data_IF_698466872637
#
_entry.id   IF_698466872637
#
_cell.length_a   1.000
_cell.length_b   1.000
_cell.length_c   1.000
_cell.angle_alpha   90.00
_cell.angle_beta   90.00
_cell.angle_gamma   90.00
#
_symmetry.space_group_name_H-M   'P 1'
#
loop_
_entity.id
_entity.type
_entity.pdbx_description
1 polymer ?
#
# COMPACT_ATOMS: atom_id res chain seq x y z
N UNK A 1 21.55 32.72 37.20
CA UNK A 1 22.71 32.19 35.97
C UNK A 1 22.41 30.70 35.62
N UNK A 2 21.59 30.18 34.95
CA UNK A 2 21.79 29.28 34.38
C UNK A 2 22.73 28.67 33.09
N UNK A 3 23.63 27.73 33.74
CA UNK A 3 24.69 27.57 32.17
C UNK A 3 24.36 27.51 31.14
N UNK A 4 25.14 28.31 30.46
CA UNK A 4 24.88 28.01 28.47
C UNK A 4 25.07 26.54 27.87
N UNK A 5 23.90 26.21 27.62
CA UNK A 5 24.22 24.90 26.76
C UNK A 5 24.80 24.57 25.47
N UNK A 6 25.96 23.95 25.07
CA UNK A 6 26.63 24.41 24.05
C UNK A 6 26.21 24.09 23.06
N UNK A 7 25.90 24.66 22.03
CA UNK A 7 25.41 25.22 20.85
C UNK A 7 25.85 23.80 19.89
N UNK A 8 25.05 22.80 19.77
CA UNK A 8 25.56 22.28 18.69
C UNK A 8 26.00 22.76 17.11
N UNK A 9 27.29 22.30 17.20
CA UNK A 9 27.69 23.41 15.76
C UNK A 9 27.01 22.10 14.67
N UNK A 10 26.39 23.03 14.07
CA UNK A 10 25.44 22.37 13.19
C UNK A 10 26.38 21.95 12.02
N UNK A 11 27.01 20.66 11.60
CA UNK A 11 27.25 19.64 11.08
C UNK A 11 27.29 20.75 9.61
N UNK A 12 28.11 21.09 8.75
CA UNK A 12 28.41 21.71 7.64
C UNK A 12 27.42 20.59 6.46
N UNK A 13 26.76 20.20 5.64
CA UNK A 13 25.81 19.37 4.90
C UNK A 13 26.14 20.03 3.41
N UNK A 14 25.89 18.91 2.32
CA UNK A 14 26.16 19.14 0.95
C UNK A 14 25.55 18.29 0.29
N UNK A 15 25.05 18.30 -1.43
CA UNK A 15 23.96 17.44 -1.55
C UNK A 15 24.89 17.39 -3.40
N UNK A 16 25.14 16.63 -3.25
CA UNK A 16 25.48 16.26 -5.09
C UNK A 16 24.17 15.49 -5.60
N UNK A 17 24.25 16.26 -6.65
CA UNK A 17 23.07 15.37 -7.90
C UNK A 17 24.05 14.32 -8.52
N UNK A 18 24.05 13.21 -8.73
CA UNK A 18 25.15 12.86 -10.15
C UNK A 18 23.93 12.38 -10.94
N UNK A 19 24.64 13.00 -12.24
CA UNK A 19 24.43 12.40 -13.63
C UNK A 19 25.37 11.51 -14.29
N UNK A 20 24.84 10.95 -15.47
CA UNK A 20 25.63 10.13 -15.95
C UNK A 20 26.88 10.50 -17.07
N UNK A 21 26.53 11.81 -17.34
CA UNK A 21 26.99 12.56 -18.35
C UNK A 21 26.94 11.89 -19.49
N UNK A 22 27.22 12.81 -20.97
CA UNK A 22 26.87 12.74 -22.24
C UNK A 22 28.13 13.25 -22.89
N UNK A 23 28.34 13.07 -24.03
CA UNK A 23 29.30 12.91 -25.24
C UNK A 23 28.79 14.10 -25.82
N UNK A 24 27.64 14.17 -26.11
CA UNK A 24 26.98 15.48 -26.61
C UNK A 24 27.35 16.53 -25.77
N UNK A 25 27.27 17.41 -27.13
CA UNK A 25 27.76 19.50 -26.64
C UNK A 25 26.35 19.99 -25.86
N UNK A 26 27.06 20.58 -24.51
CA UNK A 26 25.91 21.01 -23.76
C UNK A 26 24.74 19.92 -23.18
N UNK A 27 25.80 18.48 -22.99
CA UNK A 27 24.71 17.39 -21.90
C UNK A 27 24.75 17.67 -20.73
N UNK A 28 25.45 18.78 -19.85
CA UNK A 28 25.65 18.99 -18.41
C UNK A 28 24.62 19.98 -17.90
N UNK A 29 24.00 21.07 -19.13
CA UNK A 29 22.80 21.83 -18.63
C UNK A 29 21.42 21.90 -17.97
N UNK A 30 21.44 20.36 -18.70
CA UNK A 30 19.83 19.80 -17.81
C UNK A 30 20.07 19.30 -15.97
N UNK A 31 21.23 18.98 -16.07
CA UNK A 31 21.27 18.47 -14.43
C UNK A 31 22.02 19.82 -13.70
N UNK A 32 22.44 20.28 -14.47
CA UNK A 32 22.97 22.01 -13.58
C UNK A 32 21.91 22.60 -13.11
N UNK A 33 20.37 22.48 -14.13
CA UNK A 33 19.71 23.41 -14.15
C UNK A 33 18.82 22.81 -12.79
N UNK A 34 18.66 21.35 -12.58
CA UNK A 34 17.87 20.43 -11.63
C UNK A 34 18.88 20.98 -10.14
N UNK A 35 20.12 20.79 -9.99
CA UNK A 35 21.33 21.56 -8.93
C UNK A 35 20.36 22.63 -8.33
N UNK A 36 20.40 23.68 -9.25
CA UNK A 36 19.97 25.10 -8.97
C UNK A 36 18.34 25.25 -8.60
N UNK A 37 17.82 24.04 -8.74
CA UNK A 37 16.28 24.10 -9.06
C UNK A 37 16.44 23.54 -7.19
N UNK A 38 17.07 22.61 -6.48
CA UNK A 38 17.20 22.04 -5.51
C UNK A 38 17.35 22.94 -4.68
N UNK A 39 18.63 23.49 -5.13
CA UNK A 39 19.25 24.98 -4.24
C UNK A 39 18.57 25.34 -3.52
N UNK A 40 17.70 25.83 -4.13
CA UNK A 40 16.39 26.95 -3.66
C UNK A 40 15.14 26.12 -2.85
N UNK A 41 15.88 25.04 -2.61
CA UNK A 41 14.70 24.22 -1.56
C UNK A 41 15.49 23.66 -0.15
N UNK A 42 16.83 23.59 -0.26
CA UNK A 42 17.48 22.85 1.00
C UNK A 42 18.43 24.22 1.40
N UNK A 43 18.64 24.07 2.49
CA UNK A 43 19.36 24.44 3.22
C UNK A 43 20.65 24.39 3.54
N UNK A 44 21.21 23.67 1.96
CA UNK A 44 22.33 23.11 1.82
C UNK A 44 23.03 23.77 0.68
N UNK A 45 24.34 23.37 0.04
CA UNK A 45 24.22 23.43 -0.92
C UNK A 45 24.18 22.46 -2.12
N UNK A 46 23.95 22.34 -3.18
CA UNK A 46 23.37 21.21 -4.15
C UNK A 46 24.45 21.58 -5.32
N UNK A 47 25.17 20.50 -5.56
CA UNK A 47 26.07 20.53 -7.01
C UNK A 47 25.96 19.65 -7.41
N UNK A 48 25.81 19.79 -9.15
CA UNK A 48 25.99 18.52 -9.95
C UNK A 48 27.70 18.19 -10.20
N UNK A 49 27.63 16.67 -10.25
CA UNK A 49 28.64 15.97 -10.77
C UNK A 49 28.14 14.92 -11.66
N UNK A 50 29.48 14.47 -12.28
CA UNK A 50 29.17 13.20 -13.32
C UNK A 50 29.95 12.37 -13.44
N UNK A 51 29.35 10.84 -13.71
CA UNK A 51 30.14 9.75 -13.79
C UNK A 51 31.10 9.52 -15.13
N UNK A 52 30.78 9.97 -16.22
CA UNK A 52 31.45 9.84 -16.96
C UNK A 52 31.40 11.37 -18.04
N UNK A 53 32.32 11.45 -19.09
CA UNK A 53 32.59 12.24 -20.17
C UNK A 53 32.31 13.53 -19.45
N UNK A 54 31.90 13.89 -18.59
CA UNK A 54 31.80 15.44 -18.34
C UNK A 54 32.64 15.33 -17.08
N UNK A 55 32.70 16.85 -16.87
CA UNK A 55 33.61 17.35 -15.69
C UNK A 55 32.66 18.54 -14.77
N UNK A 56 32.78 18.66 -13.63
CA UNK A 56 33.48 17.52 -12.63
C UNK A 56 33.24 16.34 -11.93
N UNK A 57 33.87 15.57 -11.98
CA UNK A 57 33.52 13.88 -11.47
C UNK A 57 33.50 13.97 -10.14
N UNK A 58 32.84 12.85 -9.73
CA UNK A 58 32.42 12.88 -8.44
C UNK A 58 33.21 13.31 -7.78
N UNK A 59 34.66 12.16 -7.32
CA UNK A 59 35.57 12.34 -6.54
C UNK A 59 36.07 13.84 -6.65
N UNK A 60 36.28 14.55 -7.29
CA UNK A 60 36.38 15.94 -7.54
C UNK A 60 35.43 16.84 -6.71
N UNK A 61 34.35 16.86 -7.17
CA UNK A 61 33.09 17.37 -5.92
C UNK A 61 33.07 17.23 -4.43
N UNK A 62 33.74 15.76 -4.76
CA UNK A 62 33.67 15.48 -3.15
C UNK A 62 35.22 16.59 -2.06
N UNK A 63 36.21 16.24 -2.89
CA UNK A 63 36.73 16.71 -2.04
C UNK A 63 36.87 18.16 -2.08
N UNK A 64 36.45 19.05 -3.23
CA UNK A 64 36.18 20.64 -3.30
C UNK A 64 35.14 21.13 -1.88
N UNK A 65 34.53 19.97 -1.95
CA UNK A 65 33.32 20.56 -0.79
C UNK A 65 33.66 20.43 0.92
N UNK A 66 34.32 19.09 0.97
CA UNK A 66 35.47 18.45 2.06
C UNK A 66 36.09 20.11 2.88
N UNK A 67 37.24 20.55 1.33
CA UNK A 67 37.77 21.64 1.61
C UNK A 67 36.69 22.70 1.62
N UNK A 68 35.85 22.82 1.64
CA UNK A 68 35.17 24.16 2.17
C UNK A 68 34.24 23.67 3.24
N UNK A 69 35.10 22.99 3.97
CA UNK A 69 34.75 22.18 5.59
C UNK A 69 32.81 21.82 5.34
N UNK A 70 32.87 20.75 4.35
CA UNK A 70 31.49 20.05 4.73
C UNK A 70 31.96 18.63 4.96
N UNK A 71 31.34 18.09 6.37
CA UNK A 71 31.29 16.83 6.29
C UNK A 71 30.09 16.01 6.60
N UNK A 72 29.16 15.99 5.90
CA UNK A 72 28.08 15.10 5.08
C UNK A 72 27.93 15.67 4.11
N UNK A 73 28.01 14.46 3.40
CA UNK A 73 28.09 14.94 1.77
C UNK A 73 26.77 13.63 1.03
N UNK A 74 25.36 14.42 0.96
CA UNK A 74 24.63 13.06 0.13
C UNK A 74 24.57 13.32 -1.06
N UNK A 75 24.54 11.48 -1.91
CA UNK A 75 24.80 11.63 -2.79
C UNK A 75 23.61 11.06 -3.83
N UNK A 76 22.81 11.92 -4.64
CA UNK A 76 21.31 11.48 -4.98
C UNK A 76 21.75 11.71 -6.85
N UNK A 77 21.79 9.81 -6.71
CA UNK A 77 21.80 9.33 -8.71
C UNK A 77 20.42 10.25 -9.45
N UNK A 78 20.71 11.04 -10.40
CA UNK A 78 19.56 11.19 -11.15
C UNK A 78 19.57 10.72 -12.54
N UNK A 79 19.44 8.99 -12.21
CA UNK A 79 18.90 7.50 -13.33
C UNK A 79 17.58 7.85 -13.13
N UNK A 80 17.29 7.15 -14.43
CA UNK A 80 15.62 6.60 -14.47
C UNK A 80 15.90 4.73 -14.49
N UNK A 81 17.06 4.43 -14.93
CA UNK A 81 17.23 2.91 -15.42
C UNK A 81 18.54 2.81 -14.88
N UNK A 82 18.15 1.52 -14.31
CA UNK A 82 19.72 0.95 -13.77
C UNK A 82 20.49 -0.20 -14.50
N UNK A 83 21.15 1.14 -14.71
CA UNK A 83 22.32 0.58 -15.52
C UNK A 83 23.29 -0.47 -14.53
N UNK A 84 24.40 -1.52 -15.09
CA UNK A 84 25.06 -2.19 -13.68
C UNK A 84 25.71 -1.46 -12.97
N UNK A 85 26.47 -0.04 -13.22
CA UNK A 85 27.02 1.46 -12.21
C UNK A 85 26.13 1.62 -11.24
N UNK A 86 25.25 1.12 -10.92
CA UNK A 86 23.78 1.42 -9.79
C UNK A 86 24.74 0.78 -8.76
N UNK A 87 25.14 -0.92 -8.86
CA UNK A 87 25.07 -1.48 -8.11
C UNK A 87 26.42 -2.06 -7.49
N UNK A 88 27.46 -0.94 -8.19
CA UNK A 88 29.02 -1.38 -7.93
C UNK A 88 29.48 -0.33 -8.22
N UNK A 89 29.75 0.60 -9.06
CA UNK A 89 30.53 1.42 -9.51
C UNK A 89 30.64 2.57 -8.63
N UNK A 90 29.44 3.23 -8.32
CA UNK A 90 29.16 4.05 -7.79
C UNK A 90 29.47 4.02 -5.81
N UNK A 91 28.80 2.63 -5.33
CA UNK A 91 29.53 2.33 -4.05
C UNK A 91 31.28 1.87 -3.94
N UNK A 92 31.41 1.80 -4.91
CA UNK A 92 33.15 1.32 -5.11
C UNK A 92 33.72 2.64 -4.81
N UNK A 93 33.61 3.78 -5.36
CA UNK A 93 33.94 5.02 -6.15
C UNK A 93 34.16 5.42 -4.64
N UNK A 94 32.87 5.56 -3.63
CA UNK A 94 31.94 6.43 -2.47
C UNK A 94 33.34 5.45 -1.07
N UNK A 95 33.20 4.08 -1.57
CA UNK A 95 34.26 3.62 -0.58
C UNK A 95 35.84 3.82 -0.38
N UNK A 96 36.64 4.36 -1.57
CA UNK A 96 37.46 4.81 -1.78
C UNK A 96 37.68 6.36 -1.48
N UNK A 97 36.52 7.41 -1.66
CA UNK A 97 36.45 8.04 -1.18
C UNK A 97 35.97 8.41 0.23
N UNK A 98 35.69 7.61 1.18
CA UNK A 98 35.91 7.38 2.46
C UNK A 98 36.90 6.96 2.97
N UNK A 99 37.99 6.33 2.56
CA UNK A 99 39.27 5.66 3.16
C UNK A 99 40.29 7.71 2.76
N UNK A 100 40.14 7.83 1.54
CA UNK A 100 40.83 9.34 1.66
C UNK A 100 40.05 10.76 2.38
N UNK A 101 38.92 10.52 2.97
CA UNK A 101 38.49 11.72 3.29
C UNK A 101 37.82 10.97 4.65
N UNK A 102 38.19 10.86 5.63
CA UNK A 102 37.36 9.97 6.66
C UNK A 102 37.01 11.44 7.97
N UNK A 103 37.06 12.76 7.65
CA UNK A 103 36.51 13.52 8.04
C UNK A 103 34.78 13.54 7.13
N UNK A 104 34.59 12.86 6.63
CA UNK A 104 33.72 13.31 5.56
C UNK A 104 32.41 12.08 5.74
N UNK A 105 31.00 12.16 6.33
CA UNK A 105 30.21 11.09 6.10
C UNK A 105 29.64 11.17 4.94
N UNK A 106 29.47 10.22 4.02
CA UNK A 106 28.83 9.95 2.74
C UNK A 106 26.96 9.37 2.72
N UNK A 107 26.55 9.85 2.30
CA UNK A 107 24.98 8.91 2.46
C UNK A 107 24.59 9.21 0.80
N UNK A 108 24.62 7.77 0.20
CA UNK A 108 23.72 7.51 -1.01
C UNK A 108 22.59 7.00 -1.26
N UNK A 109 21.54 8.04 -1.57
CA UNK A 109 20.26 8.06 -2.04
C UNK A 109 19.69 6.73 -3.15
N UNK A 110 18.84 6.63 -2.84
CA UNK A 110 18.06 5.76 -4.15
C UNK A 110 18.00 6.54 -4.99
N UNK A 111 18.23 6.18 -6.38
CA UNK A 111 18.23 6.81 -7.99
C UNK A 111 16.91 7.26 -7.96
N UNK A 112 16.44 8.35 -8.67
CA UNK A 112 14.96 8.56 -9.46
C UNK A 112 14.31 7.51 -9.93
N UNK A 113 14.95 5.92 -10.77
CA UNK A 113 14.17 5.18 -10.99
C UNK A 113 12.70 5.36 -11.40
N UNK A 114 12.11 4.32 -11.12
CA UNK A 114 10.84 3.68 -11.67
C UNK A 114 10.05 4.75 -10.13
N UNK A 115 9.52 5.49 -10.60
CA UNK A 115 8.46 6.27 -9.34
C UNK A 115 7.34 7.17 -9.97
N UNK A 116 6.25 6.57 -9.06
CA UNK A 116 5.10 7.59 -10.11
C UNK A 116 4.83 8.91 -10.48
N UNK A 117 5.47 9.39 -9.69
CA UNK A 117 5.53 10.93 -9.67
C UNK A 117 6.16 11.36 -11.34
N UNK A 118 7.58 10.21 -11.54
CA UNK A 118 7.63 10.18 -13.43
C UNK A 118 6.73 10.13 -14.38
N UNK A 119 5.77 9.02 -13.80
CA UNK A 119 4.58 8.87 -14.83
C UNK A 119 3.63 10.30 -14.45
N UNK A 120 3.11 10.48 -13.53
CA UNK A 120 2.57 12.08 -13.86
C UNK A 120 3.44 13.07 -14.37
N UNK A 121 4.95 13.14 -14.65
CA UNK A 121 5.21 14.32 -15.59
C UNK A 121 5.42 13.22 -17.00
N UNK A 122 5.40 11.98 -17.33
CA UNK A 122 5.66 11.78 -18.27
C UNK A 122 3.79 11.83 -19.22
N UNK A 123 3.15 11.47 -17.82
CA UNK A 123 1.56 11.93 -18.59
C UNK A 123 0.98 13.21 -19.05
N UNK A 124 1.77 14.46 -17.76
CA UNK A 124 1.88 15.54 -18.54
C UNK A 124 2.46 16.35 -20.03
N UNK A 125 3.58 15.70 -20.41
CA UNK A 125 4.59 15.90 -21.57
C UNK A 125 3.23 15.61 -22.35
N UNK A 126 2.86 14.28 -22.14
CA UNK A 126 2.41 13.91 -23.32
C UNK A 126 0.37 14.18 -23.66
N UNK A 127 -0.03 14.65 -22.74
CA UNK A 127 -1.06 15.87 -22.82
C UNK A 127 -0.51 17.21 -23.51
N UNK A 128 0.56 17.50 -23.07
CA UNK A 128 1.30 19.13 -23.98
C UNK A 128 1.36 18.56 -25.20
N UNK A 129 1.69 17.90 -25.66
CA UNK A 129 1.97 17.22 -26.88
C UNK A 129 0.63 16.81 -27.69
N UNK A 130 -0.57 16.76 -27.71
CA UNK A 130 -2.14 16.79 -27.87
C UNK A 130 -2.57 15.29 -27.68
N UNK A 131 -1.21 14.44 -27.33
CA UNK A 131 -2.14 13.15 -26.65
C UNK A 131 -2.96 13.41 -25.01
N UNK A 132 -3.38 14.09 -25.04
CA UNK A 132 -4.73 14.17 -24.11
C UNK A 132 -5.28 12.73 -23.71
N UNK A 133 -5.89 12.69 -22.45
CA UNK A 133 -6.69 11.78 -22.90
C UNK A 133 -7.62 11.17 -23.49
N UNK A 134 -8.14 10.14 -23.93
CA UNK A 134 -9.30 10.47 -24.64
C UNK A 134 -9.91 10.35 -23.87
N UNK A 135 -11.03 12.09 -24.61
CA UNK A 135 -11.61 12.91 -24.03
C UNK A 135 -11.75 12.84 -22.50
N UNK A 136 -10.97 13.95 -21.70
CA UNK A 136 -11.26 14.44 -20.79
C UNK A 136 -10.96 15.51 -20.95
N UNK A 137 -11.70 16.37 -20.02
CA UNK A 137 -12.14 18.04 -19.92
C UNK A 137 -12.54 18.31 -18.82
N UNK A 138 -12.17 19.24 -17.20
CA UNK A 138 -11.45 19.96 -17.70
C UNK A 138 -11.61 21.16 -16.26
N UNK A 139 -10.28 21.56 -15.63
CA UNK A 139 -10.10 22.46 -14.89
C UNK A 139 -9.98 22.36 -13.51
N UNK A 140 -8.41 22.39 -13.21
CA UNK A 140 -8.29 22.77 -11.74
C UNK A 140 -6.78 23.32 -11.68
N UNK A 141 -6.38 24.73 -11.56
CA UNK A 141 -5.62 25.15 -11.16
C UNK A 141 -6.25 24.86 -9.43
N UNK A 142 -5.73 24.71 -8.50
CA UNK A 142 -4.92 25.22 -7.31
C UNK A 142 -3.77 24.92 -6.52
N UNK A 143 -2.99 25.73 -6.13
CA UNK A 143 -1.81 25.42 -5.01
C UNK A 143 -2.32 24.65 -3.70
N UNK A 144 -1.04 24.12 -2.93
CA UNK A 144 -0.88 25.01 -1.75
C UNK A 144 -1.59 23.72 -0.75
N UNK A 145 -0.12 23.07 0.21
CA UNK A 145 -0.69 22.79 1.28
C UNK A 145 -0.47 21.43 1.86
N UNK A 146 0.72 20.84 2.51
CA UNK A 146 0.07 19.53 3.26
C UNK A 146 -1.04 19.86 4.36
N UNK A 147 -2.07 19.62 4.24
CA UNK A 147 -3.54 19.35 5.91
C UNK A 147 -3.00 18.30 6.39
N UNK A 148 -3.49 18.19 7.26
CA UNK A 148 -3.78 16.85 8.36
C UNK A 148 -4.59 15.91 8.10
N UNK A 149 -4.24 14.35 8.37
CA UNK A 149 -5.10 13.76 8.75
C UNK A 149 -6.86 13.99 8.42
N UNK A 150 -6.80 13.98 7.38
CA UNK A 150 -8.42 13.87 6.42
C UNK A 150 -8.29 12.86 5.28
N UNK A 151 -9.20 12.73 4.43
CA UNK A 151 -8.97 11.78 3.16
C UNK A 151 -8.08 12.46 2.09
N UNK A 152 -7.11 12.02 1.88
CA UNK A 152 -6.14 12.32 1.17
C UNK A 152 -6.30 12.70 -0.39
N UNK A 153 -5.97 13.88 -1.01
CA UNK A 153 -6.60 14.71 -2.18
C UNK A 153 -6.89 13.61 -3.06
N UNK A 154 -5.60 12.41 -3.34
CA UNK A 154 -5.58 11.48 -4.27
C UNK A 154 -6.88 10.64 -3.84
N UNK A 155 -6.72 10.24 -2.83
CA UNK A 155 -7.93 9.47 -2.37
C UNK A 155 -9.32 10.00 -2.80
N UNK A 156 -10.17 11.48 -2.55
CA UNK A 156 -10.45 12.14 -2.88
C UNK A 156 -10.85 11.74 -4.30
N UNK A 157 -10.05 12.14 -4.85
CA UNK A 157 -9.98 12.52 -6.37
C UNK A 157 -10.73 11.19 -7.27
N UNK A 158 -9.51 10.08 -6.45
CA UNK A 158 -9.99 8.49 -7.12
C UNK A 158 -11.38 8.29 -6.80
N UNK A 159 -12.30 8.98 -6.02
CA UNK A 159 -13.56 8.64 -5.47
C UNK A 159 -14.64 9.00 -6.61
N UNK A 160 -14.03 10.30 -6.73
CA UNK A 160 -14.80 11.41 -8.19
C UNK A 160 -14.53 10.18 -9.39
N UNK A 161 -13.53 10.16 -9.42
CA UNK A 161 -13.10 9.10 -11.01
C UNK A 161 -13.85 7.73 -10.78
N UNK A 162 -13.73 6.78 -9.66
CA UNK A 162 -14.86 5.75 -9.47
C UNK A 162 -16.34 5.86 -9.69
N UNK A 163 -16.99 7.07 -8.68
CA UNK A 163 -18.33 7.56 -8.79
C UNK A 163 -18.80 7.52 -10.77
N UNK A 164 -17.81 8.60 -11.39
CA UNK A 164 -18.46 8.73 -13.03
C UNK A 164 -18.24 7.26 -13.91
N UNK A 165 -17.12 6.51 -13.29
CA UNK A 165 -16.96 4.97 -14.18
C UNK A 165 -18.25 3.94 -13.76
N UNK A 166 -18.86 3.92 -11.96
CA UNK A 166 -19.54 3.19 -12.03
C UNK A 166 -20.71 3.84 -12.04
N UNK A 167 -21.49 5.08 -12.07
CA UNK A 167 -22.15 5.53 -12.21
C UNK A 167 -23.72 4.88 -11.11
N UNK A 168 -23.47 4.95 -9.87
CA UNK A 168 -24.16 4.17 -9.37
C UNK A 168 -25.84 5.03 -8.89
N UNK A 169 -26.29 3.65 -9.08
CA UNK A 169 -28.37 4.17 -9.02
C UNK A 169 -28.46 5.24 -7.61
N UNK A 170 -27.97 4.96 -6.70
CA UNK A 170 -27.87 5.15 -5.44
C UNK A 170 -26.70 6.00 -4.85
N UNK A 171 -25.94 6.72 -4.97
CA UNK A 171 -24.38 6.96 -4.25
C UNK A 171 -24.29 7.17 -2.55
N UNK A 172 -25.83 7.44 -2.00
CA UNK A 172 -26.20 7.22 -0.48
C UNK A 172 -26.18 5.94 -0.05
N UNK A 173 -26.44 4.74 -1.40
CA UNK A 173 -26.89 2.92 -0.36
C UNK A 173 -25.27 3.07 0.25
N UNK A 174 -25.21 2.63 1.39
CA UNK A 174 -24.06 1.99 2.49
C UNK A 174 -23.43 0.93 1.66
N UNK A 175 -23.87 -0.02 0.81
CA UNK A 175 -23.54 -1.20 0.07
C UNK A 175 -22.43 -0.24 -1.21
N UNK A 176 -22.81 0.84 -1.51
CA UNK A 176 -21.93 0.93 -2.72
C UNK A 176 -21.15 2.15 -1.81
N UNK A 177 -20.71 2.37 -0.76
CA UNK A 177 -19.53 2.79 -0.02
C UNK A 177 -18.46 1.76 0.02
N UNK A 178 -19.11 0.26 0.22
CA UNK A 178 -17.83 -1.09 0.25
C UNK A 178 -17.86 -0.90 -1.10
N UNK A 179 -18.66 -1.01 -2.25
CA UNK A 179 -18.45 -1.52 -3.20
C UNK A 179 -17.24 -0.69 -4.04
N UNK A 180 -17.46 0.45 -3.47
CA UNK A 180 -16.69 1.68 -4.28
C UNK A 180 -15.32 1.91 -3.75
N UNK A 181 -14.76 1.33 -2.45
CA UNK A 181 -14.07 0.56 -1.72
C UNK A 181 -12.97 -0.61 -2.16
N UNK A 182 -14.03 -1.29 -2.61
CA UNK A 182 -13.47 -2.62 -3.59
C UNK A 182 -12.69 -2.44 -4.93
N UNK A 183 -13.76 -1.47 -6.01
CA UNK A 183 -13.33 -0.64 -6.60
C UNK A 183 -11.81 -0.15 -6.88
N UNK A 184 -11.85 0.72 -5.74
CA UNK A 184 -10.63 1.50 -5.71
C UNK A 184 -9.15 0.52 -4.86
N UNK A 185 -9.32 -0.23 -4.72
CA UNK A 185 -8.63 -1.19 -4.16
C UNK A 185 -8.61 -2.30 -5.11
N UNK A 186 -8.77 -2.49 -5.98
CA UNK A 186 -8.51 -3.29 -7.48
C UNK A 186 -8.42 -2.95 -8.89
N UNK A 187 -8.53 -1.54 -8.39
CA UNK A 187 -8.92 -0.84 -10.45
C UNK A 187 -10.04 -1.43 -10.93
N UNK A 188 -10.83 -1.99 -10.56
CA UNK A 188 -11.44 -2.85 -11.62
C UNK A 188 -12.69 -2.08 -11.61
N UNK A 189 -14.02 -1.23 -11.83
CA UNK A 189 -14.96 -0.42 -11.83
C UNK A 189 -16.35 -1.59 -11.91
N UNK A 190 -16.03 -2.58 -12.59
CA UNK A 190 -16.92 -4.10 -12.69
C UNK A 190 -17.16 -4.86 -11.92
N UNK A 191 -16.49 -5.03 -10.95
CA UNK A 191 -16.61 -4.76 -9.28
C UNK A 191 -17.45 -4.36 -8.54
N UNK A 192 -18.19 -3.01 -8.65
CA UNK A 192 -19.12 -2.45 -7.91
C UNK A 192 -20.83 -3.16 -8.05
N UNK A 193 -21.13 -4.05 -9.28
CA UNK A 193 -22.20 -4.55 -9.13
C UNK A 193 -21.88 -6.04 -9.20
N UNK A 194 -20.96 -6.28 -9.18
CA UNK A 194 -20.44 -7.74 -9.08
C UNK A 194 -20.57 -8.34 -7.39
N UNK A 195 -20.73 -7.12 -6.72
CA UNK A 195 -20.54 -8.23 -5.46
C UNK A 195 -22.34 -8.37 -4.75
N UNK A 196 -22.37 -9.43 -3.78
CA UNK A 196 -23.46 -9.54 -3.46
C UNK A 196 -23.58 -9.47 -1.83
N UNK A 197 -25.06 -8.75 -1.40
CA UNK A 197 -24.71 -8.81 0.09
C UNK A 197 -26.49 -9.44 0.43
N UNK A 198 -26.37 -9.82 1.93
CA UNK A 198 -27.62 -10.38 2.37
C UNK A 198 -28.55 -9.22 2.61
N UNK A 199 -29.30 -9.37 2.60
CA UNK A 199 -30.37 -8.27 2.98
C UNK A 199 -29.81 -7.87 4.29
N UNK A 200 -29.19 -8.51 5.31
CA UNK A 200 -29.06 -8.30 6.76
C UNK A 200 -27.52 -7.67 7.16
N UNK A 201 -26.64 -7.57 5.50
CA UNK A 201 -25.17 -7.63 5.72
C UNK A 201 -24.73 -6.36 5.86
N UNK A 202 -24.94 -5.15 5.87
CA UNK A 202 -24.64 -3.73 6.45
C UNK A 202 -25.14 -3.32 8.12
N UNK A 203 -26.32 -3.70 8.31
CA UNK A 203 -27.20 -3.85 9.91
C UNK A 203 -25.74 -4.78 10.84
N UNK A 204 -26.05 -5.96 10.12
CA UNK A 204 -25.14 -6.96 11.10
C UNK A 204 -23.83 -6.26 11.26
N UNK A 205 -23.23 -6.18 10.49
CA UNK A 205 -21.94 -5.54 10.05
C UNK A 205 -21.74 -4.33 11.51
N UNK A 206 -22.25 -3.55 11.10
CA UNK A 206 -22.85 -1.98 12.54
C UNK A 206 -22.57 -2.43 13.45
N UNK A 207 -23.95 -3.59 13.73
CA UNK A 207 -24.22 -4.29 15.36
C UNK A 207 -22.63 -4.44 15.53
N UNK A 208 -22.46 -5.63 14.92
CA UNK A 208 -21.21 -6.45 15.20
C UNK A 208 -19.55 -5.76 15.56
N UNK A 209 -19.62 -4.73 14.91
CA UNK A 209 -18.34 -3.68 14.60
C UNK A 209 -18.65 -2.97 16.19
N UNK A 210 -19.86 -2.31 16.50
CA UNK A 210 -20.05 -0.95 17.70
C UNK A 210 -20.33 -2.44 19.03
N UNK A 211 -20.36 -3.68 19.27
CA UNK A 211 -20.64 -4.49 19.95
C UNK A 211 -19.04 -4.84 20.12
N UNK A 212 -18.32 -4.29 19.65
CA UNK A 212 -16.09 -4.79 19.71
C UNK A 212 -16.60 -6.33 19.43
N UNK A 213 -17.07 -6.98 18.61
CA UNK A 213 -16.96 -8.36 17.73
C UNK A 213 -15.85 -8.45 18.16
N UNK A 214 -15.19 -10.35 17.92
CA UNK A 214 -14.25 -10.29 17.63
C UNK A 214 -13.92 -10.95 16.12
N UNK A 215 -12.65 -10.68 15.43
CA UNK A 215 -13.07 -10.79 13.54
C UNK A 215 -11.83 -11.91 13.58
N UNK A 216 -11.97 -13.12 12.55
CA UNK A 216 -11.39 -14.42 12.20
C UNK A 216 -11.14 -14.03 10.62
N UNK A 217 -9.86 -14.23 10.56
CA UNK A 217 -9.41 -14.56 9.19
C UNK A 217 -8.62 -16.11 8.41
N UNK A 218 -8.75 -16.12 7.33
CA UNK A 218 -8.64 -17.40 6.75
C UNK A 218 -7.08 -17.33 6.36
N UNK A 219 -6.30 -15.77 6.52
CA UNK A 219 -4.67 -15.73 5.67
C UNK A 219 -4.35 -14.81 6.57
N UNK A 220 -2.79 -14.99 6.86
CA UNK A 220 -2.41 -13.61 7.36
C UNK A 220 -2.28 -12.50 6.75
N UNK A 221 -1.97 -11.94 5.34
CA UNK A 221 -2.80 -11.32 4.64
C UNK A 221 -4.05 -10.62 4.50
N UNK A 222 -5.00 -11.40 4.93
CA UNK A 222 -5.95 -10.23 5.16
C UNK A 222 -5.99 -9.73 6.63
N UNK A 223 -5.54 -10.43 7.32
CA UNK A 223 -5.04 -9.87 8.73
C UNK A 223 -4.35 -8.49 8.76
N UNK A 224 -3.44 -8.45 7.98
CA UNK A 224 -2.19 -7.30 7.81
C UNK A 224 -2.99 -6.26 7.09
N UNK A 225 -4.12 -6.46 6.45
CA UNK A 225 -4.73 -5.86 5.37
C UNK A 225 -5.99 -4.87 6.79
N UNK A 226 -6.40 -5.78 7.32
CA UNK A 226 -7.44 -5.11 8.71
C UNK A 226 -6.82 -4.33 9.86
N UNK A 227 -6.20 -4.86 10.70
CA UNK A 227 -5.66 -4.54 11.93
C UNK A 227 -5.35 -3.66 12.24
N UNK A 228 -4.49 -2.55 10.98
CA UNK A 228 -4.58 -1.43 11.69
C UNK A 228 -6.25 0.03 11.87
N UNK A 229 -7.26 -0.87 11.45
CA UNK A 229 -8.68 0.03 11.23
C UNK A 229 -8.92 -0.90 12.55
N UNK A 230 -8.83 -2.14 12.69
CA UNK A 230 -9.78 -2.96 13.44
C UNK A 230 -9.36 -2.39 15.12
N UNK A 231 -7.90 -2.26 15.26
CA UNK A 231 -7.60 -1.56 16.31
C UNK A 231 -7.93 -0.29 16.63
N UNK A 232 -8.25 -0.17 15.59
CA UNK A 232 -8.39 1.87 15.95
C UNK A 232 -10.15 2.01 16.15
N UNK A 233 -10.60 0.47 15.63
CA UNK A 233 -12.69 0.30 16.49
C UNK A 233 -12.43 -0.04 17.34
N UNK A 234 -11.38 -0.76 18.56
CA UNK A 234 -11.26 -1.60 19.59
C UNK A 234 -11.45 -3.28 19.18
N UNK A 235 -11.37 -4.05 17.75
CA UNK A 235 -11.85 -4.67 17.67
C UNK A 235 -10.73 -5.62 17.32
N UNK A 236 -10.47 -6.99 18.06
CA UNK A 236 -9.76 -7.86 17.89
C UNK A 236 -9.67 -8.92 16.60
N UNK A 237 -8.42 -8.99 15.68
CA UNK A 237 -8.24 -9.54 14.74
C UNK A 237 -7.45 -10.94 14.98
N UNK A 238 -8.07 -12.26 14.71
CA UNK A 238 -7.24 -13.17 14.91
C UNK A 238 -7.25 -14.00 13.59
N UNK A 239 -6.15 -14.71 13.32
CA UNK A 239 -5.73 -15.54 11.68
C UNK A 239 -4.56 -16.79 12.82
N UNK A 240 -5.25 -17.90 12.82
CA UNK A 240 -4.81 -18.87 13.22
C UNK A 240 -4.07 -19.87 12.46
N UNK A 241 -3.97 -19.28 11.12
CA UNK A 241 -2.98 -20.54 9.90
C UNK A 241 -1.74 -20.76 10.31
N UNK A 242 -0.90 -19.65 10.80
CA UNK A 242 0.49 -20.41 10.86
C UNK A 242 0.73 -20.54 12.39
N UNK A 243 -0.54 -21.21 13.12
CA UNK A 243 -0.04 -21.81 14.52
C UNK A 243 0.42 -23.40 14.16
N UNK A 244 1.39 -23.60 14.99
CA UNK A 244 1.64 -25.16 14.87
C UNK A 244 0.64 -26.18 15.21
N UNK A 245 -0.06 -25.81 16.11
CA UNK A 245 -1.76 -26.82 16.31
C UNK A 245 -2.46 -26.53 15.45
N UNK A 246 -2.85 -25.78 14.74
CA UNK A 246 -3.74 -25.76 13.31
C UNK A 246 -2.52 -26.56 12.40
N UNK A 247 -1.33 -27.01 11.79
CA UNK A 247 -0.91 -27.55 11.00
C UNK A 247 -0.91 -29.20 11.74
N UNK A 248 -0.76 -29.13 12.83
CA UNK A 248 -1.62 -30.79 13.17
C UNK A 248 -2.93 -31.33 13.38
N UNK A 249 -3.41 -30.26 13.40
CA UNK A 249 -5.01 -30.78 13.23
C UNK A 249 -5.31 -30.90 11.65
N UNK A 250 -4.78 -30.15 10.81
CA UNK A 250 -4.98 -30.15 9.42
C UNK A 250 -4.32 -31.56 9.15
N UNK A 251 -3.09 -31.75 9.46
CA UNK A 251 -2.43 -32.72 9.22
C UNK A 251 -3.21 -34.13 9.59
N UNK A 252 -3.60 -34.44 10.98
CA UNK A 252 -4.95 -35.57 11.23
C UNK A 252 -6.04 -35.60 10.78
N UNK A 253 -6.50 -34.16 10.54
CA UNK A 253 -8.51 -34.32 10.05
C UNK A 253 -7.97 -34.25 8.43
N UNK A 254 -6.74 -34.21 7.37
CA UNK A 254 -6.62 -34.74 6.40
C UNK A 254 -7.82 -33.62 5.20
N UNK A 255 -7.49 -32.17 6.06
CA UNK A 255 -7.85 -30.93 6.41
C UNK A 255 -7.18 -29.71 5.61
N UNK A 256 -7.42 -28.56 4.70
CA UNK A 256 -6.33 -27.39 4.70
C UNK A 256 -6.04 -26.96 6.37
N UNK A 257 -4.85 -25.64 5.76
CA UNK A 257 -4.64 -25.43 7.00
C UNK A 257 -5.58 -24.49 7.30
N UNK A 258 -6.29 -23.48 5.98
CA UNK A 258 -7.48 -22.60 6.64
C UNK A 258 -8.46 -22.79 7.13
N UNK A 259 -9.04 -24.31 6.25
CA UNK A 259 -9.95 -24.97 7.36
C UNK A 259 -9.98 -25.37 8.92
N UNK A 260 -8.86 -25.94 8.78
CA UNK A 260 -8.15 -26.05 9.94
C UNK A 260 -8.27 -25.10 11.25
N UNK A 261 -7.97 -24.56 10.87
CA UNK A 261 -7.87 -22.46 11.46
C UNK A 261 -9.20 -22.41 12.34
N UNK A 262 -10.44 -22.34 11.47
CA UNK A 262 -11.49 -22.31 12.01
C UNK A 262 -12.37 -23.43 12.31
N UNK A 263 -12.19 -24.23 12.18
CA UNK A 263 -11.84 -25.42 12.93
C UNK A 263 -12.03 -25.52 14.46
N UNK A 264 -10.52 -25.35 14.74
CA UNK A 264 -9.89 -25.09 15.89
C UNK A 264 -10.35 -23.85 16.96
N UNK A 265 -10.63 -22.79 15.89
CA UNK A 265 -11.19 -21.31 16.51
C UNK A 265 -12.78 -22.04 17.08
N UNK A 266 -13.63 -22.28 16.45
CA UNK A 266 -14.99 -22.67 16.62
C UNK A 266 -14.49 -24.00 17.62
N UNK A 267 -13.68 -24.89 17.85
CA UNK A 267 -13.54 -26.18 18.85
C UNK A 267 -13.32 -25.28 20.37
N UNK A 268 -12.66 -24.53 20.30
CA UNK A 268 -12.01 -23.61 21.75
C UNK A 268 -12.95 -23.41 22.66
N UNK A 269 -14.00 -22.91 22.16
CA UNK A 269 -14.79 -22.03 23.17
C UNK A 269 -16.65 -22.82 22.57
N UNK A 270 -16.87 -23.50 21.86
CA UNK A 270 -18.02 -23.89 20.90
C UNK A 270 -18.68 -22.74 20.25
N UNK A 271 -18.24 -21.57 20.46
CA UNK A 271 -18.98 -20.43 20.17
C UNK A 271 -17.91 -18.87 20.32
N UNK A 272 -17.00 -19.32 20.14
CA UNK A 272 -15.94 -18.32 19.57
C UNK A 272 -16.28 -17.88 17.97
N UNK A 273 -16.82 -18.42 17.01
CA UNK A 273 -17.14 -18.03 15.85
C UNK A 273 -18.79 -17.11 15.84
N UNK A 274 -19.36 -17.41 16.94
CA UNK A 274 -20.76 -16.93 17.48
C UNK A 274 -21.06 -15.09 17.75
N UNK A 275 -21.55 -14.61 16.89
CA UNK A 275 -21.42 -13.11 17.04
C UNK A 275 -20.17 -12.01 16.46
N UNK A 276 -19.02 -13.53 15.67
CA UNK A 276 -18.10 -12.39 15.18
C UNK A 276 -18.16 -12.60 14.17
N UNK A 277 -17.23 -11.37 13.08
CA UNK A 277 -17.21 -10.77 11.75
C UNK A 277 -16.26 -12.08 11.41
N UNK A 278 -16.58 -12.66 10.42
CA UNK A 278 -15.80 -13.28 9.83
C UNK A 278 -15.38 -13.20 8.27
N UNK A 279 -14.12 -13.13 8.01
CA UNK A 279 -13.52 -12.59 6.89
C UNK A 279 -12.20 -13.72 6.02
N UNK A 280 -12.98 -14.05 4.46
CA UNK A 280 -12.13 -15.01 4.10
C UNK A 280 -11.72 -14.08 2.73
N UNK A 281 -10.59 -14.35 2.72
CA UNK A 281 -10.16 -13.25 1.04
C UNK A 281 -9.30 -14.29 0.55
N UNK A 282 -8.91 -15.55 0.66
CA UNK A 282 -8.03 -16.51 0.31
C UNK A 282 -8.07 -17.78 -0.26
N UNK A 283 -8.74 -18.56 1.06
CA UNK A 283 -8.83 -19.73 1.03
C UNK A 283 -10.61 -20.23 1.02
N UNK A 284 -10.84 -20.81 -0.30
CA UNK A 284 -12.16 -21.43 -0.71
C UNK A 284 -13.00 -22.76 0.79
N UNK A 285 -11.56 -23.43 0.85
CA UNK A 285 -11.81 -24.37 1.45
C UNK A 285 -11.90 -23.91 3.25
N UNK A 286 -11.39 -22.53 3.75
CA UNK A 286 -12.35 -22.71 5.08
C UNK A 286 -13.11 -21.53 4.72
N UNK A 287 -14.24 -21.32 3.70
CA UNK A 287 -15.25 -20.76 3.61
C UNK A 287 -16.11 -21.89 3.75
N UNK A 288 -15.76 -23.16 2.76
CA UNK A 288 -16.42 -24.30 2.96
C UNK A 288 -16.75 -24.86 4.55
N UNK A 289 -15.53 -24.97 4.93
CA UNK A 289 -15.62 -25.38 6.53
C UNK A 289 -16.16 -24.85 7.73
N UNK A 290 -16.17 -23.04 6.96
CA UNK A 290 -17.56 -22.13 7.94
C UNK A 290 -18.76 -23.07 7.40
N UNK A 291 -18.71 -22.96 6.65
CA UNK A 291 -20.26 -23.25 6.25
C UNK A 291 -20.66 -24.48 6.56
N UNK A 292 -19.64 -25.63 7.02
CA UNK A 292 -20.08 -27.28 7.61
C UNK A 292 -20.61 -26.72 9.04
N UNK A 293 -19.41 -25.99 9.33
CA UNK A 293 -19.72 -25.52 11.54
C UNK A 293 -21.07 -25.10 11.43
N UNK A 294 -21.56 -24.17 10.27
CA UNK A 294 -22.70 -23.70 10.75
C UNK A 294 -23.88 -24.07 10.75
N UNK A 295 -23.64 -25.53 9.29
CA UNK A 295 -25.25 -26.33 9.91
C UNK A 295 -24.99 -27.48 10.37
N UNK A 296 -24.03 -27.91 10.79
CA UNK A 296 -23.54 -29.39 11.79
C UNK A 296 -23.05 -29.21 12.97
N UNK A 297 -22.66 -27.62 13.65
CA UNK A 297 -22.02 -27.73 14.90
C UNK A 297 -23.04 -25.95 15.25
N UNK A 298 -23.94 -25.41 13.97
CA UNK A 298 -24.63 -24.65 15.10
C UNK A 298 -23.57 -23.19 15.03
N UNK A 299 -22.38 -23.29 14.37
CA UNK A 299 -22.02 -21.37 14.38
C UNK A 299 -23.02 -20.51 13.75
N UNK A 300 -22.93 -19.24 14.51
CA UNK A 300 -23.62 -18.25 13.91
C UNK A 300 -22.73 -16.78 13.95
N UNK A 301 -21.98 -16.62 13.14
CA UNK A 301 -21.18 -15.39 12.79
C UNK A 301 -22.01 -14.30 12.48
N UNK A 302 -22.09 -13.14 13.32
CA UNK A 302 -22.64 -12.20 12.70
C UNK A 302 -22.46 -11.45 11.32
N UNK A 303 -21.37 -11.57 10.60
CA UNK A 303 -21.26 -11.74 9.45
C UNK A 303 -20.44 -12.18 8.82
N UNK A 304 -20.25 -13.12 7.65
CA UNK A 304 -19.24 -13.44 6.30
C UNK A 304 -19.20 -12.80 5.46
N UNK A 305 -17.98 -12.05 5.25
CA UNK A 305 -16.84 -11.45 4.35
C UNK A 305 -16.60 -12.64 3.52
N UNK A 306 -16.92 -13.38 2.84
CA UNK A 306 -16.36 -14.40 2.01
C UNK A 306 -16.40 -14.47 0.10
N UNK A 307 -15.16 -13.90 0.05
CA UNK A 307 -14.68 -13.57 -0.85
C UNK A 307 -13.07 -14.19 -1.32
N UNK A 308 -13.05 -15.44 -0.90
CA UNK A 308 -11.87 -16.14 -1.37
C UNK A 308 -11.88 -16.20 -3.32
N UNK A 309 -10.97 -16.03 -3.07
CA UNK A 309 -10.32 -16.04 -5.13
C UNK A 309 -9.88 -17.86 -5.18
N UNK A 310 -9.84 -17.62 -6.76
CA UNK A 310 -9.34 -19.51 -7.12
C UNK A 310 -10.51 -19.58 -8.01
N UNK A 311 -9.49 -21.12 -8.58
CA UNK A 311 -10.18 -21.40 -9.85
C UNK A 311 -10.82 -22.82 -10.06
N UNK A 312 -10.64 -23.25 -7.91
CA UNK A 312 -11.39 -24.63 -7.84
C UNK A 312 -11.60 -24.15 -6.40
N UNK A 313 -13.10 -24.70 -6.34
CA UNK A 313 -13.98 -24.68 -4.92
C UNK A 313 -14.68 -23.22 -4.69
N UNK A 314 -14.09 -22.10 -5.59
CA UNK A 314 -14.06 -20.76 -5.07
C UNK A 314 -15.79 -20.23 -5.36
N UNK A 315 -15.77 -20.43 -6.36
CA UNK A 315 -17.62 -20.21 -7.45
C UNK A 315 -18.36 -20.64 -6.08
N UNK A 316 -18.12 -22.03 -5.90
CA UNK A 316 -19.05 -23.12 -5.50
C UNK A 316 -19.25 -22.79 -4.05
N UNK A 317 -18.15 -22.25 -2.73
CA UNK A 317 -18.49 -22.29 -2.03
C UNK A 317 -18.83 -20.63 -1.58
N UNK A 318 -18.83 -19.58 -2.30
CA UNK A 318 -19.62 -18.53 -2.21
C UNK A 318 -20.91 -18.67 -2.89
N UNK A 319 -21.19 -19.37 -3.82
CA UNK A 319 -22.53 -19.79 -3.62
C UNK A 319 -23.53 -20.28 -2.52
N UNK A 320 -22.70 -21.47 -2.37
CA UNK A 320 -23.18 -22.15 -0.83
C UNK A 320 -23.38 -21.39 0.63
N UNK A 321 -22.33 -19.80 0.32
CA UNK A 321 -22.64 -18.95 1.50
C UNK A 321 -23.72 -18.02 1.18
N UNK A 322 -24.41 -18.08 -0.30
CA UNK A 322 -25.49 -17.30 -0.37
C UNK A 322 -26.69 -17.92 -0.08
N UNK A 323 -26.70 -19.11 -0.15
CA UNK A 323 -27.65 -20.57 0.35
C UNK A 323 -28.08 -20.50 1.40
N UNK A 324 -26.86 -19.87 2.52
CA UNK A 324 -26.86 -20.47 4.07
C UNK A 324 -27.82 -20.08 5.00
N UNK A 325 -28.36 -18.77 4.45
CA UNK A 325 -29.07 -18.29 5.53
C UNK A 325 -28.18 -17.55 6.59
N UNK A 326 -26.58 -17.00 6.41
CA UNK A 326 -25.80 -16.54 7.40
C UNK A 326 -26.23 -14.91 6.82
N UNK A 327 -25.61 -14.01 7.41
CA UNK A 327 -25.25 -12.65 6.69
C UNK A 327 -24.34 -12.79 6.11
N UNK A 328 -23.86 -12.15 5.07
CA UNK A 328 -23.07 -12.21 3.94
C UNK A 328 -22.62 -11.05 2.90
N UNK A 329 -21.32 -10.90 2.56
CA UNK A 329 -21.00 -9.82 1.53
C UNK A 329 -20.41 -11.00 0.43
N UNK A 330 -20.41 -11.38 -0.51
CA UNK A 330 -19.61 -12.33 -1.04
C UNK A 330 -19.37 -11.49 -2.88
N UNK A 331 -18.30 -12.15 -3.85
CA UNK A 331 -17.81 -11.82 -4.66
C UNK A 331 -18.45 -13.02 -5.50
N UNK A 332 -19.48 -13.53 -6.54
CA UNK A 332 -19.19 -14.66 -7.19
C UNK A 332 -18.41 -15.09 -8.15
N UNK A 333 -18.43 -16.31 -8.43
CA UNK A 333 -17.27 -16.60 -9.61
C UNK A 333 -15.87 -16.59 -9.12
N UNK A 334 -14.67 -16.50 -10.10
CA UNK A 334 -13.61 -17.05 -9.38
C UNK A 334 -12.48 -15.75 -8.72
N UNK A 335 -13.58 -14.53 -8.97
CA UNK A 335 -12.58 -13.46 -8.44
C UNK A 335 -12.53 -13.48 -6.91
N UNK A 336 -11.67 -12.55 -6.51
CA UNK A 336 -11.83 -12.19 -4.56
C UNK A 336 -10.59 -12.05 -4.33
N UNK A 337 -9.98 -12.07 -3.06
CA UNK A 337 -8.49 -11.96 -2.56
C UNK A 337 -8.84 -11.04 -1.10
N UNK A 338 -7.47 -11.27 -0.90
CA UNK A 338 -6.96 -10.62 0.61
C UNK A 338 -7.35 -9.11 0.79
N UNK A 339 -7.25 -8.64 -0.51
CA UNK A 339 -6.82 -7.39 -0.98
C UNK A 339 -8.75 -6.54 -0.80
N UNK A 340 -9.16 -7.27 -1.70
CA UNK A 340 -10.94 -7.17 -1.58
C UNK A 340 -11.58 -7.38 -0.31
N UNK A 341 -10.94 -8.57 0.35
CA UNK A 341 -11.80 -8.57 1.56
C UNK A 341 -11.72 -8.01 3.03
N UNK A 342 -9.67 -6.85 3.05
CA UNK A 342 -9.56 -5.82 3.55
C UNK A 342 -10.22 -4.69 2.97
N UNK A 343 -10.56 -4.17 1.85
CA UNK A 343 -11.48 -3.28 1.23
C UNK A 343 -13.10 -3.12 1.49
N UNK A 344 -13.67 -4.54 1.69
CA UNK A 344 -14.74 -4.96 2.18
C UNK A 344 -14.46 -4.49 3.90
N UNK A 345 -13.95 -4.99 4.46
CA UNK A 345 -14.10 -4.98 5.86
C UNK A 345 -13.50 -3.80 6.69
N UNK A 346 -12.55 -2.63 5.83
CA UNK A 346 -12.11 -1.22 6.13
C UNK A 346 -13.59 -0.49 5.65
N UNK A 347 -13.97 -1.00 4.68
CA UNK A 347 -15.67 -0.08 4.44
C UNK A 347 -16.38 0.11 5.44
N UNK A 348 -16.85 -1.06 6.19
CA UNK A 348 -17.51 -1.25 6.92
C UNK A 348 -17.55 -0.51 8.62
N UNK A 349 -16.41 -0.99 8.73
CA UNK A 349 -15.53 -0.20 10.23
C UNK A 349 -16.27 1.37 10.24
N UNK A 350 -15.97 1.94 8.64
CA UNK A 350 -16.30 3.46 8.51
C UNK A 350 -17.47 4.00 8.50
N UNK A 351 -18.45 2.79 8.12
CA UNK A 351 -20.12 2.58 8.19
C UNK A 351 -20.59 2.75 9.37
N UNK A 352 -19.85 1.72 10.19
CA UNK A 352 -20.32 1.65 11.93
C UNK A 352 -19.92 3.04 12.74
#
# INVERSE_FOLDING_TARGET
MRPDSPAESSEKKAVIILGHGSRAADSGRPLEWVAGRLAGRLDCPVVPAFLQFNEPGLAQRCRELAADGVRHIYIAPYFLFDGNHMLRDIPEEIDELRADLPEVTFTLTAALGTDARLVSLVAERLGEAGLGPAEAGAGADVAGGVAPLGQHPIESESFDIIDRLVEPEDPADPRYEVARRVVHATGDPRLADALEFSAGAIDAARAAIGSGAAVFCDVNMVAAGIEPTAARAGLRVTCGIALEEVARLAAAAGITRGAAAFRQSHARDNAALDGAIVVIGNAPTALVELLRLAREEGARPALVVGVPVGFVGAAESKAELAASGLDYIALPGNRGGSNIAAAIFNALVRLA
#
